data_IF_596876569174
#
_entry.id   IF_596876569174
#
_cell.length_a   1.000
_cell.length_b   1.000
_cell.length_c   1.000
_cell.angle_alpha   90.00
_cell.angle_beta   90.00
_cell.angle_gamma   90.00
#
_symmetry.space_group_name_H-M   'P 1'
#
loop_
_entity.id
_entity.type
_entity.pdbx_description
1 polymer ?
#
# COMPACT_ATOMS: atom_id res chain seq x y z
N UNK A 1 -1.68 5.31 4.24
CA UNK A 1 -2.22 6.20 5.28
C UNK A 1 -1.40 6.89 6.53
N UNK A 2 -0.25 6.92 6.58
CA UNK A 2 0.87 7.84 7.74
C UNK A 2 0.42 9.02 7.91
N UNK A 3 -0.09 9.44 8.59
CA UNK A 3 -0.47 11.16 9.03
C UNK A 3 1.13 11.82 8.85
N UNK A 4 2.34 11.22 8.95
CA UNK A 4 3.19 12.01 9.15
C UNK A 4 3.46 11.95 7.20
N UNK A 5 3.08 11.70 6.10
CA UNK A 5 3.20 11.38 5.07
C UNK A 5 1.91 12.40 4.32
N UNK A 6 2.42 13.88 3.91
CA UNK A 6 1.06 14.65 3.21
C UNK A 6 1.59 14.55 1.88
N UNK A 7 1.20 13.70 0.74
CA UNK A 7 1.57 13.79 -0.56
C UNK A 7 1.56 14.59 -1.94
N UNK A 8 1.03 15.54 -1.60
CA UNK A 8 1.26 16.76 -2.50
C UNK A 8 2.29 17.77 -1.97
N UNK A 9 2.68 18.04 -0.52
CA UNK A 9 3.80 18.27 -0.12
C UNK A 9 5.07 17.16 0.04
N UNK A 10 5.50 16.33 0.31
CA UNK A 10 6.29 15.17 -0.20
C UNK A 10 6.48 14.97 -1.79
N UNK A 11 5.98 14.89 -2.48
CA UNK A 11 6.38 14.64 -3.88
C UNK A 11 6.03 16.01 -4.76
N UNK A 12 5.37 16.74 -4.29
CA UNK A 12 5.03 17.65 -5.94
C UNK A 12 4.14 17.49 -6.45
N UNK A 13 2.99 17.05 -5.66
CA UNK A 13 1.77 16.74 -6.66
C UNK A 13 0.90 17.70 -6.48
N UNK A 14 0.16 18.54 -7.72
CA UNK A 14 -0.67 19.52 -7.62
C UNK A 14 -2.06 18.75 -7.94
N UNK A 15 -3.29 19.82 -7.14
CA UNK A 15 -4.91 19.82 -7.90
C UNK A 15 -4.56 18.84 -9.32
N UNK A 16 -5.30 17.61 -9.84
CA UNK A 16 -5.07 17.22 -10.76
C UNK A 16 -4.78 16.28 -11.25
N UNK A 17 -3.12 16.42 -10.59
CA UNK A 17 -1.91 15.61 -11.50
C UNK A 17 -2.40 14.11 -11.07
N UNK A 18 -2.79 13.71 -10.38
CA UNK A 18 -2.74 11.93 -9.85
C UNK A 18 -4.01 11.55 -9.39
N UNK A 19 -4.41 10.50 -9.07
CA UNK A 19 -5.50 10.00 -7.81
C UNK A 19 -4.51 9.07 -6.75
N UNK A 20 -4.80 9.31 -5.63
CA UNK A 20 -3.98 9.13 -4.66
C UNK A 20 -4.30 8.63 -3.67
N UNK A 21 -4.22 7.28 -3.92
CA UNK A 21 -5.26 6.16 -2.67
C UNK A 21 -4.08 5.54 -1.60
N UNK A 22 -4.83 5.87 -0.05
CA UNK A 22 -4.01 5.79 0.74
C UNK A 22 -4.33 4.87 1.61
N UNK A 23 -3.57 3.65 1.96
CA UNK A 23 -4.26 2.38 3.19
C UNK A 23 -3.07 1.99 3.91
N UNK A 24 -3.25 1.22 4.85
CA UNK A 24 -2.37 0.33 5.61
C UNK A 24 -1.25 -0.06 4.64
N UNK A 25 0.14 0.26 4.98
CA UNK A 25 1.11 -0.24 4.10
C UNK A 25 1.59 0.02 2.70
N UNK A 26 0.54 0.45 2.22
CA UNK A 26 0.28 1.13 0.92
C UNK A 26 0.43 -0.02 -0.06
N UNK A 27 -0.46 -0.73 0.51
CA UNK A 27 -1.45 -2.22 -0.06
C UNK A 27 -1.52 -2.22 -1.02
N UNK A 28 -1.11 -2.88 -2.30
CA UNK A 28 -1.36 -2.95 -3.88
C UNK A 28 -2.97 -3.57 -3.74
N UNK A 29 -3.20 -4.74 -3.02
CA UNK A 29 -4.34 -5.49 -3.23
C UNK A 29 -5.55 -4.72 -2.35
N UNK A 30 -5.47 -4.12 -1.44
CA UNK A 30 -6.62 -3.58 -1.15
C UNK A 30 -6.98 -1.86 -2.09
N UNK A 31 -5.58 -1.76 -2.64
CA UNK A 31 -5.72 -0.57 -3.62
C UNK A 31 -6.64 -1.15 -4.67
N UNK A 32 -6.65 -2.53 -5.31
CA UNK A 32 -6.40 -2.96 -6.75
C UNK A 32 -8.04 -2.28 -7.06
N UNK A 33 -9.05 -2.14 -6.79
CA UNK A 33 -10.37 -1.45 -7.39
C UNK A 33 -9.93 -0.55 -7.72
N UNK A 34 -10.13 0.09 -6.74
CA UNK A 34 -9.34 2.13 -7.19
C UNK A 34 -8.31 2.09 -8.05
N UNK A 35 -7.53 1.43 -8.02
CA UNK A 35 -6.79 0.95 -9.72
C UNK A 35 -7.33 0.59 -10.83
N UNK A 36 -8.19 -0.32 -10.75
CA UNK A 36 -9.14 -0.65 -12.06
C UNK A 36 -10.09 0.56 -12.38
N UNK A 37 -10.70 1.20 -11.42
CA UNK A 37 -11.45 2.70 -11.91
C UNK A 37 -10.40 3.28 -12.23
N UNK A 38 -9.04 3.92 -12.11
CA UNK A 38 -8.28 4.81 -12.22
C UNK A 38 -7.80 4.41 -13.52
N UNK A 39 -7.58 3.38 -13.81
CA UNK A 39 -7.00 2.99 -15.47
C UNK A 39 -8.27 2.83 -16.26
N UNK A 40 -9.01 2.01 -16.30
CA UNK A 40 -9.87 1.67 -17.23
C UNK A 40 -11.02 2.35 -17.24
N UNK A 41 -11.88 3.22 -16.19
CA UNK A 41 -12.85 4.40 -16.51
C UNK A 41 -11.81 5.68 -16.28
N UNK A 42 -10.90 6.08 -16.30
CA UNK A 42 -10.66 7.23 -15.85
C UNK A 42 -9.08 7.65 -16.54
N UNK A 43 -8.86 6.18 -17.63
CA UNK A 43 -7.54 6.83 -18.23
C UNK A 43 -6.19 7.15 -17.99
N UNK A 44 -6.29 6.40 -16.32
CA UNK A 44 -4.72 6.85 -15.92
C UNK A 44 -3.99 5.67 -16.53
N UNK A 45 -2.43 5.88 -17.17
CA UNK A 45 -1.49 4.98 -17.30
C UNK A 45 -0.40 4.93 -16.67
N UNK A 46 -0.10 5.14 -15.90
CA UNK A 46 0.77 4.98 -14.36
C UNK A 46 0.45 4.43 -13.16
N UNK A 47 1.08 3.85 -12.25
CA UNK A 47 0.73 3.53 -11.44
C UNK A 47 2.51 3.91 -10.61
N UNK A 48 2.54 4.68 -9.33
CA UNK A 48 4.11 4.76 -8.57
C UNK A 48 3.35 4.06 -7.19
N UNK A 49 3.51 2.80 -6.74
CA UNK A 49 3.39 2.59 -5.62
C UNK A 49 4.60 2.93 -4.54
N UNK A 50 4.51 3.53 -3.38
CA UNK A 50 5.24 4.42 -2.58
C UNK A 50 4.71 3.76 -1.59
N UNK A 51 6.36 2.83 -0.77
CA UNK A 51 5.81 2.96 1.27
C UNK A 51 7.19 3.35 1.38
N UNK A 52 6.99 3.48 2.99
CA UNK A 52 7.95 4.43 3.63
C UNK A 52 8.86 3.83 4.63
N UNK A 53 10.04 4.41 4.94
CA UNK A 53 10.43 3.69 6.30
C UNK A 53 9.47 3.97 7.78
N UNK A 54 10.06 3.11 8.29
CA UNK A 54 9.57 3.39 10.12
C UNK A 54 8.44 3.29 9.91
N UNK A 55 7.42 2.25 9.01
CA UNK A 55 6.08 1.87 8.47
C UNK A 55 5.60 0.74 10.20
N UNK A 56 4.40 1.31 10.43
CA UNK A 56 3.93 -0.09 11.42
C UNK A 56 4.18 -1.08 11.06
N UNK A 57 3.72 -1.20 9.67
CA UNK A 57 3.35 -2.70 9.13
C UNK A 57 4.76 -3.66 8.93
N UNK A 58 5.68 -3.15 9.11
CA UNK A 58 7.31 -3.67 9.94
C UNK A 58 7.33 -4.31 11.14
N UNK A 59 6.07 -4.02 12.35
CA UNK A 59 6.36 -3.85 13.55
C UNK A 59 5.58 -5.32 13.84
N UNK A 60 4.66 -6.08 13.18
CA UNK A 60 3.55 -6.82 13.84
C UNK A 60 3.99 -8.24 12.81
N UNK A 61 2.89 -9.27 12.82
CA UNK A 61 2.70 -10.33 11.95
C UNK A 61 1.40 -10.62 12.00
N UNK A 62 0.44 -11.60 10.95
CA UNK A 62 -0.84 -11.99 11.43
C UNK A 62 -1.34 -12.40 12.62
N UNK A 63 -0.89 -13.04 13.30
CA UNK A 63 -1.25 -13.44 14.55
C UNK A 63 -1.04 -12.48 15.44
N UNK A 64 -0.26 -11.74 15.88
CA UNK A 64 0.25 -10.39 16.93
C UNK A 64 -1.21 -9.96 16.91
N UNK A 65 -1.29 -9.56 14.98
CA UNK A 65 -2.84 -9.00 15.06
C UNK A 65 -4.22 -9.50 15.65
N UNK A 66 -4.16 -10.27 15.32
CA UNK A 66 -5.41 -10.95 15.64
C UNK A 66 -5.57 -11.31 17.20
N UNK A 67 -4.36 -11.61 17.82
CA UNK A 67 -4.38 -11.61 19.09
C UNK A 67 -4.89 -10.16 20.24
N UNK A 68 -4.33 -9.17 19.37
CA UNK A 68 -4.62 -8.08 19.68
C UNK A 68 -6.15 -7.57 19.58
N UNK A 69 -7.00 -7.66 18.45
CA UNK A 69 -8.35 -7.69 18.03
C UNK A 69 -8.83 -8.63 19.53
N UNK A 70 -8.50 -10.02 19.91
CA UNK A 70 -9.13 -10.67 20.48
C UNK A 70 -9.01 -10.57 21.93
N UNK A 71 -7.81 -9.63 22.23
CA UNK A 71 -7.98 -9.26 23.48
C UNK A 71 -8.39 -8.10 24.03
N UNK A 72 -8.34 -7.39 22.66
CA UNK A 72 -9.51 -6.11 23.11
C UNK A 72 -10.46 -5.85 23.52
N UNK A 73 -11.63 -6.55 22.08
CA UNK A 73 -12.78 -6.55 21.53
C UNK A 73 -13.69 -7.92 22.19
N UNK A 74 -12.97 -9.09 22.00
CA UNK A 74 -13.49 -10.27 22.80
C UNK A 74 -13.39 -11.52 21.68
N UNK A 75 -14.04 -12.38 21.93
CA UNK A 75 -13.97 -13.63 20.80
C UNK A 75 -15.07 -13.39 20.04
N UNK A 76 -16.40 -12.77 19.70
CA UNK A 76 -17.12 -12.17 18.74
C UNK A 76 -16.21 -11.60 17.62
N UNK A 77 -15.41 -10.84 17.91
CA UNK A 77 -14.66 -9.46 16.88
C UNK A 77 -13.89 -10.43 16.57
N UNK A 78 -12.92 -11.27 17.12
CA UNK A 78 -12.11 -12.18 16.57
C UNK A 78 -12.73 -13.58 15.52
N UNK A 79 -13.99 -14.03 15.91
CA UNK A 79 -14.30 -15.08 15.14
C UNK A 79 -14.59 -13.84 13.76
N UNK A 80 -15.01 -12.40 13.62
CA UNK A 80 -15.46 -11.75 12.54
C UNK A 80 -14.36 -11.33 11.65
N UNK A 81 -13.19 -11.87 12.10
CA UNK A 81 -11.52 -11.09 11.26
C UNK A 81 -11.36 -12.33 11.05
N UNK A 82 -11.31 -13.70 11.28
CA UNK A 82 -10.97 -14.96 11.80
C UNK A 82 -9.91 -15.14 10.24
N UNK A 83 -10.61 -14.99 9.12
CA UNK A 83 -9.98 -15.13 7.86
C UNK A 83 -9.18 -13.62 7.16
N UNK A 84 -8.96 -12.65 8.29
CA UNK A 84 -8.73 -11.36 7.39
C UNK A 84 -7.28 -11.70 7.41
N UNK A 85 -6.62 -11.56 6.09
CA UNK A 85 -5.01 -11.31 6.55
C UNK A 85 -4.87 -9.69 6.46
N UNK A 86 -3.81 -9.20 7.56
CA UNK A 86 -3.65 -7.63 7.59
C UNK A 86 -2.14 -7.40 6.71
N UNK A 87 -1.87 -8.30 6.23
CA UNK A 87 -0.64 -8.38 5.22
C UNK A 87 0.38 -7.36 5.55
N UNK A 88 1.20 -7.82 6.86
CA UNK A 88 2.34 -7.19 7.45
C UNK A 88 3.29 -7.64 6.76
N UNK A 89 4.37 -6.75 6.50
CA UNK A 89 5.65 -7.32 5.64
C UNK A 89 6.90 -7.04 6.60
N UNK A 90 7.79 -7.74 6.67
CA UNK A 90 8.74 -7.98 7.50
C UNK A 90 10.32 -7.41 6.80
N UNK A 91 10.03 -7.15 5.09
CA UNK A 91 10.89 -6.16 4.28
C UNK A 91 9.97 -5.63 3.87
N UNK A 92 10.62 -4.48 3.90
CA UNK A 92 10.13 -2.71 3.12
C UNK A 92 10.88 -3.11 1.53
N UNK A 93 12.00 -3.29 0.99
CA UNK A 93 11.97 -3.15 -0.30
C UNK A 93 11.53 -4.45 -0.91
N UNK A 94 11.05 -5.96 -0.24
CA UNK A 94 10.55 -6.50 -0.55
C UNK A 94 9.38 -6.75 -0.84
N UNK A 95 8.68 -6.00 0.11
CA UNK A 95 7.18 -5.49 0.14
C UNK A 95 6.99 -4.70 -1.28
N UNK A 96 7.82 -4.06 -1.44
CA UNK A 96 7.21 -2.83 -2.25
C UNK A 96 7.58 -4.00 -3.47
N UNK A 97 8.77 -4.66 -4.52
CA UNK A 97 8.48 -5.76 -4.80
C UNK A 97 7.57 -6.58 -5.46
N UNK A 98 7.05 -6.91 -4.11
CA UNK A 98 6.18 -8.41 -4.20
C UNK A 98 4.71 -7.68 -4.68
N UNK A 99 4.20 -5.67 -4.08
CA UNK A 99 3.15 -5.82 -4.67
C UNK A 99 3.29 -5.08 -5.78
N UNK A 100 4.45 -4.72 -6.97
CA UNK A 100 4.76 -4.49 -8.15
C UNK A 100 4.46 -5.37 -9.03
N UNK A 101 4.89 -6.42 -8.87
CA UNK A 101 4.76 -7.94 -9.10
C UNK A 101 3.00 -8.43 -9.13
N UNK A 102 2.36 -8.11 -8.13
CA UNK A 102 1.10 -8.11 -8.19
C UNK A 102 0.19 -7.74 -9.12
N UNK A 103 0.75 -6.71 -8.84
CA UNK A 103 -0.72 -5.35 -9.95
C UNK A 103 0.31 -6.10 -11.51
N UNK A 104 1.79 -5.54 -12.30
CA UNK A 104 2.26 -6.26 -12.90
C UNK A 104 1.53 -7.87 -13.44
N UNK A 105 1.30 -8.77 -12.75
CA UNK A 105 0.90 -10.29 -12.99
C UNK A 105 -1.13 -10.19 -12.69
N UNK A 106 -1.39 -8.86 -12.39
CA UNK A 106 -2.89 -9.15 -12.56
C UNK A 106 -3.59 -8.89 -13.77
N UNK A 107 -4.21 -9.68 -14.02
CA UNK A 107 -5.15 -9.75 -15.42
C UNK A 107 -6.52 -8.63 -15.65
N UNK A 108 -6.38 -7.68 -14.49
CA UNK A 108 -7.42 -6.90 -14.96
C UNK A 108 -6.81 -5.51 -14.57
N UNK A 109 -5.22 -5.41 -14.66
CA UNK A 109 -4.85 -4.22 -14.71
C UNK A 109 -4.27 -4.21 -16.02
N UNK A 110 -3.89 -3.47 -16.95
CA UNK A 110 -3.16 -3.24 -18.63
C UNK A 110 -1.98 -3.47 -18.50
N UNK A 111 -1.20 -4.76 -19.46
CA UNK A 111 0.34 -4.52 -19.63
C UNK A 111 0.79 -2.62 -19.94
N UNK A 112 0.29 -1.91 -20.36
CA UNK A 112 0.38 -0.48 -21.56
C UNK A 112 0.66 0.48 -20.18
N UNK A 113 0.48 0.03 -18.48
CA UNK A 113 0.47 1.14 -17.49
C UNK A 113 1.78 0.55 -16.78
N UNK A 114 2.48 1.82 -17.00
CA UNK A 114 3.66 1.74 -16.18
C UNK A 114 3.99 1.65 -14.45
N UNK A 115 4.45 0.65 -14.19
CA UNK A 115 4.02 0.57 -12.64
C UNK A 115 5.76 0.38 -12.33
N UNK A 116 5.89 1.27 -11.08
CA UNK A 116 7.03 1.37 -10.35
C UNK A 116 6.73 1.82 -8.72
N UNK A 117 7.70 1.03 -8.27
CA UNK A 117 8.08 0.83 -6.56
C UNK A 117 8.91 1.75 -6.07
N UNK A 118 8.78 2.06 -4.94
CA UNK A 118 9.81 3.32 -4.48
C UNK A 118 9.71 3.35 -2.59
N UNK A 119 10.60 3.93 -2.12
CA UNK A 119 10.57 4.07 -0.83
C UNK A 119 10.65 5.20 -0.21
N UNK A 120 9.92 5.91 0.05
CA UNK A 120 9.97 7.18 1.41
C UNK A 120 10.70 7.70 2.26
N UNK A 121 11.65 7.57 2.51
CA UNK A 121 12.14 8.00 3.59
C UNK A 121 11.57 9.10 4.79
N UNK A 122 11.03 8.84 5.73
CA UNK A 122 10.10 10.04 6.83
C UNK A 122 11.09 10.73 7.25
N UNK A 123 12.21 10.09 7.87
CA UNK A 123 13.43 10.61 8.24
C UNK A 123 14.07 11.87 7.00
N UNK A 124 14.24 11.94 6.16
CA UNK A 124 15.19 12.55 5.00
C UNK A 124 14.22 13.29 4.35
N UNK A 125 12.95 12.96 3.64
CA UNK A 125 11.91 13.28 2.96
C UNK A 125 12.34 12.59 1.30
N UNK A 126 13.21 11.72 0.95
CA UNK A 126 13.95 10.97 -0.01
C UNK A 126 13.62 10.40 -0.56
N UNK A 127 13.09 9.95 -1.84
CA UNK A 127 12.58 8.55 -2.46
C UNK A 127 13.58 7.86 -2.98
N UNK A 128 13.26 6.70 -3.06
CA UNK A 128 14.50 5.64 -3.71
C UNK A 128 13.73 4.84 -4.12
N UNK A 129 13.95 4.48 -5.41
CA UNK A 129 13.73 3.91 -6.31
C UNK A 129 13.87 2.28 -6.02
N UNK A 130 12.86 1.10 -6.39
CA UNK A 130 13.28 0.15 -6.13
C UNK A 130 12.91 -1.11 -7.15
N UNK A 131 11.93 -0.41 -7.83
CA UNK A 131 11.70 -1.23 -9.24
C UNK A 131 10.64 -0.30 -10.05
#
# INVERSE_FOLDING_TARGET
>A
MDARIFPNEAFGIELGDAHIIRNAGGNARDALRSIIISQQLLATNEVLLIKHTGCGMLTFDNDAAHSVVQKQLGREASEAIADLDFQPFPDLEEAVKNDVNYLRQSKVVSDSVTISGWVYSVETGKVKSIV
#
